data_IF_420154068566
#
_entry.id   IF_420154068566
#
_cell.length_a   1.000
_cell.length_b   1.000
_cell.length_c   1.000
_cell.angle_alpha   90.00
_cell.angle_beta   90.00
_cell.angle_gamma   90.00
#
_symmetry.space_group_name_H-M   'P 1'
#
loop_
_entity.id
_entity.type
_entity.pdbx_description
1 polymer ?
#
# COMPACT_ATOMS: atom_id res chain seq x y z
N UNK A 1 -11.64 8.13 -16.89
CA UNK A 1 -10.79 7.26 -16.52
C UNK A 1 -10.17 6.60 -14.93
N UNK A 2 -9.16 8.19 -14.65
CA UNK A 2 -8.71 8.19 -13.45
C UNK A 2 -9.95 7.90 -12.34
N UNK A 3 -10.94 8.37 -12.01
CA UNK A 3 -11.36 7.86 -11.75
C UNK A 3 -12.17 6.48 -11.18
N UNK A 4 -12.04 5.41 -12.57
CA UNK A 4 -12.65 4.20 -12.63
C UNK A 4 -11.01 3.33 -11.78
N UNK A 5 -10.35 4.03 -12.57
CA UNK A 5 -9.00 3.29 -11.82
C UNK A 5 -9.02 3.37 -10.72
N UNK A 6 -9.22 4.20 -9.91
CA UNK A 6 -9.34 4.38 -8.48
C UNK A 6 -10.47 3.89 -7.62
N UNK A 7 -11.27 3.46 -8.68
CA UNK A 7 -12.79 2.75 -7.95
C UNK A 7 -12.38 1.33 -8.12
N UNK A 8 -11.90 0.69 -9.22
CA UNK A 8 -11.37 -0.58 -9.18
C UNK A 8 -10.27 -1.27 -8.32
N UNK A 9 -9.23 0.15 -7.95
CA UNK A 9 -8.71 -0.43 -7.16
C UNK A 9 -8.87 -0.44 -5.57
N UNK A 10 -9.46 0.43 -5.31
CA UNK A 10 -10.61 0.88 -3.72
C UNK A 10 -11.16 -0.43 -3.97
N UNK A 11 -12.28 -1.39 -5.11
CA UNK A 11 -12.67 -2.43 -4.67
C UNK A 11 -11.76 -4.02 -4.64
N UNK A 12 -10.65 -3.87 -5.11
CA UNK A 12 -9.37 -4.67 -5.64
C UNK A 12 -9.00 -4.71 -3.59
N UNK A 13 -8.28 -4.14 -3.30
CA UNK A 13 -8.00 -3.08 -2.02
C UNK A 13 -8.81 -4.18 -1.02
N UNK A 14 -10.23 -3.93 -1.17
CA UNK A 14 -11.27 -4.09 -0.05
C UNK A 14 -11.37 -5.78 -0.01
N UNK A 15 -11.22 -6.18 -1.57
CA UNK A 15 -11.65 -7.88 -1.42
C UNK A 15 -10.15 -8.53 -1.22
N UNK A 16 -9.08 -8.26 -1.49
CA UNK A 16 -7.72 -8.91 -1.71
C UNK A 16 -7.06 -7.86 -0.33
N UNK A 17 -7.29 -7.37 0.35
CA UNK A 17 -6.41 -6.86 1.47
C UNK A 17 -6.35 -8.24 2.11
N UNK A 18 -7.22 -9.04 2.75
CA UNK A 18 -7.42 -9.49 3.54
C UNK A 18 -6.19 -10.74 3.18
N UNK A 19 -6.15 -11.61 2.42
CA UNK A 19 -5.41 -12.27 1.64
C UNK A 19 -3.73 -11.44 1.49
N UNK A 20 -3.15 -10.47 1.72
CA UNK A 20 -2.24 -10.14 1.64
C UNK A 20 -1.59 -10.22 2.90
N UNK A 21 -2.56 -10.11 4.66
CA UNK A 21 -2.37 -10.03 5.58
C UNK A 21 -1.95 -11.80 5.73
N UNK A 22 -1.99 -13.03 5.00
CA UNK A 22 -1.68 -14.32 5.09
C UNK A 22 -0.04 -14.69 4.28
N UNK A 23 0.07 -13.90 3.38
CA UNK A 23 1.52 -13.97 2.82
C UNK A 23 2.61 -13.89 4.30
N UNK A 24 3.16 -14.83 4.05
CA UNK A 24 4.12 -14.71 5.48
C UNK A 24 5.21 -13.48 5.25
N UNK A 25 6.17 -13.62 3.75
CA UNK A 25 6.75 -11.89 3.95
C UNK A 25 6.14 -10.84 4.04
N UNK A 26 5.16 -11.00 3.94
CA UNK A 26 3.97 -9.63 4.16
C UNK A 26 3.58 -9.57 5.86
N UNK A 27 3.82 -10.43 5.93
CA UNK A 27 3.26 -10.37 7.52
C UNK A 27 4.39 -10.38 8.61
N UNK A 28 5.89 -10.77 8.02
CA UNK A 28 7.09 -10.34 8.68
C UNK A 28 7.10 -8.88 8.45
N UNK A 29 7.58 -8.40 6.83
CA UNK A 29 7.72 -6.95 6.90
C UNK A 29 6.31 -5.88 7.90
N UNK A 30 5.34 -6.03 8.09
CA UNK A 30 4.36 -5.77 9.16
C UNK A 30 5.28 -5.47 10.42
N UNK A 31 5.35 -6.56 10.82
CA UNK A 31 5.93 -6.91 12.18
C UNK A 31 7.34 -6.09 12.74
N UNK A 32 8.43 -6.17 10.89
CA UNK A 32 9.41 -5.30 11.11
C UNK A 32 9.10 -3.78 11.34
N UNK A 33 8.28 -3.37 10.47
CA UNK A 33 7.54 -2.00 10.31
C UNK A 33 6.83 -1.25 11.74
N UNK A 34 6.28 -2.02 12.40
CA UNK A 34 5.80 -1.78 13.46
C UNK A 34 6.50 -2.21 14.74
N UNK A 35 7.67 -2.45 14.97
CA UNK A 35 9.04 -2.77 15.44
C UNK A 35 9.90 -1.51 15.87
N UNK A 36 9.96 -1.04 14.30
CA UNK A 36 11.11 0.21 14.40
C UNK A 36 10.40 1.76 14.23
N UNK A 37 8.72 1.34 14.11
CA UNK A 37 8.10 2.40 14.49
C UNK A 37 7.79 2.96 16.01
N UNK A 38 7.86 1.43 16.74
CA UNK A 38 7.76 2.00 18.22
C UNK A 38 9.65 2.74 18.29
N UNK A 39 10.41 2.07 18.49
CA UNK A 39 11.64 2.55 18.26
C UNK A 39 11.78 3.69 18.54
N UNK A 40 10.74 4.32 16.72
CA UNK A 40 11.03 5.95 16.57
C UNK A 40 10.42 6.83 17.39
N UNK A 41 8.88 6.11 17.80
CA UNK A 41 8.19 6.88 19.15
C UNK A 41 8.92 7.10 20.35
N UNK A 42 9.69 6.25 20.66
CA UNK A 42 10.51 6.58 21.67
C UNK A 42 11.64 7.17 21.62
N UNK A 43 12.02 7.31 20.23
CA UNK A 43 13.39 8.20 20.31
C UNK A 43 12.85 9.78 19.81
N UNK A 44 11.97 9.78 18.82
CA UNK A 44 11.74 11.45 18.51
C UNK A 44 10.13 11.89 18.79
N UNK A 45 9.65 11.02 19.76
CA UNK A 45 7.94 11.01 20.08
C UNK A 45 7.37 10.51 19.22
N UNK A 46 5.97 11.11 19.66
CA UNK A 46 4.66 9.91 19.20
C UNK A 46 4.32 10.89 17.92
N UNK A 47 4.47 12.29 17.75
CA UNK A 47 3.74 12.61 16.90
C UNK A 47 4.90 13.42 15.92
N UNK A 48 5.58 13.28 15.88
CA UNK A 48 6.97 12.98 14.84
C UNK A 48 6.86 11.68 14.12
N UNK A 49 6.53 10.44 15.06
CA UNK A 49 6.29 9.07 14.28
C UNK A 49 5.08 9.27 13.87
N UNK A 50 4.13 9.39 14.28
CA UNK A 50 2.74 9.56 13.49
C UNK A 50 2.52 10.46 12.02
N UNK A 51 3.06 11.18 12.14
CA UNK A 51 3.39 12.46 11.06
C UNK A 51 3.91 11.50 9.91
N UNK A 52 5.47 10.88 10.25
CA UNK A 52 6.48 9.89 9.14
C UNK A 52 5.51 8.87 8.76
N UNK A 53 4.59 8.58 9.75
CA UNK A 53 3.97 6.89 9.19
C UNK A 53 3.10 7.35 8.21
N UNK A 54 1.98 8.57 8.40
CA UNK A 54 1.12 9.01 7.53
C UNK A 54 1.55 9.42 6.22
N UNK A 55 2.68 10.07 6.37
CA UNK A 55 3.12 10.43 4.85
C UNK A 55 4.10 8.71 4.27
N UNK A 56 4.48 8.17 4.86
CA UNK A 56 4.70 6.91 3.92
C UNK A 56 4.04 6.07 3.85
N UNK A 57 2.46 6.14 4.50
CA UNK A 57 2.00 5.11 3.99
C UNK A 57 0.52 5.86 3.12
N UNK A 58 0.24 7.04 2.98
CA UNK A 58 0.55 8.26 1.99
C UNK A 58 1.01 7.65 0.37
N UNK A 59 2.58 7.85 0.77
CA UNK A 59 3.28 7.64 -0.40
C UNK A 59 3.04 6.41 -0.97
N UNK A 60 2.76 5.33 -0.14
CA UNK A 60 2.88 3.36 -0.85
C UNK A 60 1.21 3.67 -1.21
N UNK A 61 0.66 4.34 -0.77
CA UNK A 61 -0.69 4.40 -1.09
C UNK A 61 -0.82 4.36 -2.98
N UNK A 62 -0.32 5.94 -3.36
CA UNK A 62 -0.32 7.00 -4.56
C UNK A 62 0.72 5.93 -5.10
N UNK A 63 1.83 5.21 -4.98
CA UNK A 63 2.49 4.03 -5.83
C UNK A 63 1.80 2.74 -6.13
N UNK A 64 0.75 2.62 -5.40
CA UNK A 64 0.12 1.13 -5.79
C UNK A 64 -0.85 1.35 -6.05
N UNK A 65 -1.97 2.81 -6.35
CA UNK A 65 -2.34 3.00 -7.23
C UNK A 65 -2.25 3.29 -8.44
N UNK A 66 -0.82 3.64 -8.33
CA UNK A 66 0.26 4.28 -9.98
C UNK A 66 0.36 2.67 -10.67
N UNK A 67 0.52 1.82 -9.77
CA UNK A 67 1.13 0.09 -10.33
C UNK A 67 -0.22 -0.20 -10.66
N UNK A 68 -0.73 -0.42 -10.01
CA UNK A 68 -2.50 -0.50 -10.53
C UNK A 68 -2.69 -0.30 -11.61
N UNK A 69 -2.99 0.78 -11.96
CA UNK A 69 -3.42 1.23 -13.22
C UNK A 69 -2.57 1.11 -14.25
N UNK A 70 -1.04 0.75 -14.09
CA UNK A 70 -0.23 0.71 -15.09
C UNK A 70 -0.15 -0.48 -15.76
N UNK A 71 -0.62 -1.89 -14.39
CA UNK A 71 -0.67 -3.16 -14.77
C UNK A 71 -2.13 -3.47 -15.72
N UNK A 72 -3.53 -2.22 -15.10
CA UNK A 72 -4.53 -2.52 -16.26
C UNK A 72 -4.32 -2.22 -17.11
N UNK A 73 -3.57 -1.21 -17.79
CA UNK A 73 -3.44 -0.29 -19.16
C UNK A 73 -2.48 -1.42 -19.85
N UNK A 74 -1.57 -2.49 -18.88
CA UNK A 74 -0.75 -3.37 -19.95
C UNK A 74 -1.69 -4.50 -20.11
N UNK A 75 -2.29 -4.92 -19.11
CA UNK A 75 -3.31 -6.24 -19.47
C UNK A 75 -4.20 -6.22 -20.48
N UNK A 76 -4.98 -4.60 -20.86
CA UNK A 76 -5.59 -4.45 -21.65
C UNK A 76 -4.83 -4.42 -23.26
N UNK A 77 -3.53 -4.02 -22.99
CA UNK A 77 -3.45 -3.85 -24.24
C UNK A 77 -2.31 -5.32 -24.45
N UNK A 78 -2.36 -6.19 -23.53
CA UNK A 78 -1.99 -7.29 -23.94
C UNK A 78 -3.09 -8.38 -24.70
N UNK A 79 -4.20 -8.11 -24.26
CA UNK A 79 -5.03 -8.64 -24.91
C UNK A 79 -5.96 -8.38 -26.47
N UNK A 80 -4.81 -7.03 -26.91
CA UNK A 80 -5.36 -6.85 -28.37
C UNK A 80 -4.47 -7.11 -29.53
N UNK A 81 -3.53 -7.98 -28.24
CA UNK A 81 -2.57 -9.07 -29.33
C UNK A 81 -3.10 -9.61 -29.65
#
# INVERSE_FOLDING_TARGET
MEDLCSDLYALMEERYSVRLNYLPPYREYRWLRERFFTQLREALGPDFAEKLREALDGGARLEAEAAFAWGLRLGLALERL
#
